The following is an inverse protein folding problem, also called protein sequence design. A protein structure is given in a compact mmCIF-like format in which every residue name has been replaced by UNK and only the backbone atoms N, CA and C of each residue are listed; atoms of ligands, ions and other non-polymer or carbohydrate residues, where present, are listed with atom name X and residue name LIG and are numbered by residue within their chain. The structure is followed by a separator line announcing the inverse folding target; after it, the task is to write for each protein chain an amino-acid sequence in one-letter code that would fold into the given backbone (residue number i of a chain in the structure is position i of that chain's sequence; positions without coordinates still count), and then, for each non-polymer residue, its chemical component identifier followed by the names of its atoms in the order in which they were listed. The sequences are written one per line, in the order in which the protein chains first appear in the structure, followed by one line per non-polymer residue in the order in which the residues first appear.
data_IF_407980255090
#
_entry.id   IF_407980255090
#
_cell.length_a   1.000
_cell.length_b   1.000
_cell.length_c   1.000
_cell.angle_alpha   90.00
_cell.angle_beta   90.00
_cell.angle_gamma   90.00
#
_symmetry.space_group_name_H-M   'P 1'
#
loop_
_entity.id
_entity.type
_entity.pdbx_description
1 polymer ?
#
# COMPACT_ATOMS: atom_id res chain seq x y z
N UNK A 1 -38.69 -58.74 -28.39
CA UNK A 1 -39.11 -59.02 -29.55
C UNK A 1 -38.33 -57.64 -29.73
N UNK A 2 -37.10 -57.19 -29.88
CA UNK A 2 -35.87 -57.97 -30.08
C UNK A 2 -35.20 -58.31 -31.22
N UNK A 3 -34.22 -57.63 -31.92
CA UNK A 3 -33.36 -57.91 -33.51
C UNK A 3 -34.24 -56.80 -34.20
N UNK A 4 -33.65 -55.67 -35.62
CA UNK A 4 -31.94 -55.30 -35.11
C UNK A 4 -32.13 -53.96 -35.44
N UNK A 5 -30.88 -53.26 -36.24
CA UNK A 5 -29.18 -54.08 -36.07
C UNK A 5 -28.70 -52.18 -36.85
N UNK A 6 -27.22 -52.60 -37.25
CA UNK A 6 -26.40 -51.68 -36.96
C UNK A 6 -26.14 -51.35 -38.71
N UNK A 7 -25.60 -50.20 -39.12
CA UNK A 7 -23.85 -49.54 -38.92
C UNK A 7 -23.80 -47.98 -38.17
N UNK A 8 -23.20 -47.90 -36.74
CA UNK A 8 -22.64 -46.49 -37.15
C UNK A 8 -22.27 -45.02 -38.27
N UNK A 9 -22.44 -44.26 -37.92
CA UNK A 9 -21.68 -43.11 -38.34
C UNK A 9 -20.90 -42.82 -37.67
N UNK A 10 -19.55 -42.26 -37.97
CA UNK A 10 -18.39 -41.87 -37.26
C UNK A 10 -18.70 -40.64 -36.43
N UNK A 11 -18.35 -40.60 -35.28
CA UNK A 11 -17.87 -39.48 -34.03
C UNK A 11 -16.93 -38.51 -34.93
N UNK A 12 -17.33 -37.47 -35.53
CA UNK A 12 -16.38 -36.62 -35.53
C UNK A 12 -16.34 -35.45 -34.48
N UNK A 13 -15.11 -34.44 -34.47
CA UNK A 13 -15.33 -33.53 -33.17
C UNK A 13 -16.44 -32.22 -33.42
N UNK A 14 -17.06 -32.06 -32.48
CA UNK A 14 -17.90 -30.99 -31.75
C UNK A 14 -17.51 -29.78 -32.04
N UNK A 15 -17.36 -28.73 -33.21
CA UNK A 15 -17.09 -27.63 -33.10
C UNK A 15 -17.99 -26.67 -32.38
N UNK A 16 -17.19 -26.09 -31.18
CA UNK A 16 -17.37 -24.95 -30.48
C UNK A 16 -16.25 -24.15 -31.01
N UNK A 17 -17.14 -23.17 -31.56
CA UNK A 17 -16.45 -21.03 -31.53
C UNK A 17 -16.56 -20.47 -30.63
N UNK A 18 -15.98 -20.18 -29.84
CA UNK A 18 -15.49 -18.71 -29.06
C UNK A 18 -14.99 -17.92 -30.31
N UNK A 19 -15.81 -16.27 -30.07
CA UNK A 19 -15.22 -14.84 -30.72
C UNK A 19 -14.82 -14.36 -29.91
N UNK A 20 -13.13 -14.16 -29.85
CA UNK A 20 -12.63 -13.36 -29.12
C UNK A 20 -12.50 -11.63 -30.59
N UNK A 21 -12.55 -10.28 -29.59
CA UNK A 21 -12.51 -9.23 -30.71
C UNK A 21 -10.78 -9.53 -30.96
N UNK A 22 -10.81 -9.85 -32.10
CA UNK A 22 -9.76 -8.96 -32.54
C UNK A 22 -8.65 -10.11 -33.66
N UNK A 23 -9.70 -9.58 -35.02
CA UNK A 23 -8.65 -9.83 -36.12
C UNK A 23 -8.08 -11.36 -37.25
N UNK A 24 -7.64 -12.09 -35.69
CA UNK A 24 -6.48 -13.41 -36.49
C UNK A 24 -6.80 -14.78 -36.32
N UNK A 25 -7.08 -15.53 -36.73
CA UNK A 25 -7.20 -17.15 -36.95
C UNK A 25 -6.28 -17.61 -36.83
N UNK A 26 -5.87 -18.42 -35.42
CA UNK A 26 -4.49 -19.64 -35.64
C UNK A 26 -5.74 -20.77 -35.33
N UNK A 27 -5.30 -22.37 -35.77
CA UNK A 27 -5.62 -23.29 -35.73
C UNK A 27 -5.52 -24.04 -34.15
N UNK A 28 -5.47 -23.79 -33.07
CA UNK A 28 -4.92 -24.60 -32.06
C UNK A 28 -5.52 -26.13 -31.93
N UNK A 29 -4.86 -27.15 -32.55
CA UNK A 29 -5.33 -28.49 -32.09
C UNK A 29 -4.78 -29.20 -30.57
N UNK A 30 -6.39 -29.12 -29.84
CA UNK A 30 -6.23 -30.04 -28.91
C UNK A 30 -6.17 -31.65 -29.24
N UNK A 31 -5.11 -32.24 -28.76
CA UNK A 31 -4.89 -33.59 -28.79
C UNK A 31 -5.65 -34.06 -27.42
N UNK A 32 -6.38 -34.49 -26.98
CA UNK A 32 -6.92 -35.09 -25.51
C UNK A 32 -6.63 -36.71 -25.96
N UNK A 33 -5.26 -37.74 -24.90
CA UNK A 33 -5.13 -38.44 -25.02
C UNK A 33 -5.90 -39.57 -23.95
N UNK A 34 -6.50 -41.04 -25.01
CA UNK A 34 -7.86 -41.41 -24.10
C UNK A 34 -7.39 -42.37 -23.23
N UNK A 35 -8.21 -42.56 -22.60
CA UNK A 35 -8.25 -42.91 -21.20
C UNK A 35 -8.47 -44.51 -20.95
N UNK A 36 -6.75 -44.89 -21.02
CA UNK A 36 -6.83 -46.82 -20.74
C UNK A 36 -5.73 -46.86 -20.75
N UNK A 37 -4.75 -47.13 -20.10
CA UNK A 37 -3.98 -47.88 -19.60
C UNK A 37 -2.95 -47.62 -18.23
N UNK A 38 -2.61 -48.79 -17.41
CA UNK A 38 -1.89 -48.79 -15.88
C UNK A 38 -0.81 -48.85 -16.52
N UNK A 39 -0.25 -47.66 -15.94
CA UNK A 39 0.81 -47.54 -15.86
C UNK A 39 1.48 -47.87 -14.54
N UNK A 40 2.48 -48.72 -14.30
CA UNK A 40 2.98 -49.54 -13.54
C UNK A 40 4.36 -48.59 -12.89
N UNK A 41 4.41 -48.22 -11.38
CA UNK A 41 5.27 -47.29 -11.13
C UNK A 41 6.56 -47.70 -10.95
N UNK A 42 7.37 -47.50 -12.20
CA UNK A 42 8.58 -47.64 -12.35
C UNK A 42 9.60 -46.62 -13.02
N UNK A 43 9.89 -45.07 -12.80
CA UNK A 43 11.12 -44.85 -13.09
C UNK A 43 11.03 -43.60 -12.22
N UNK A 44 12.04 -43.16 -11.66
CA UNK A 44 13.01 -42.04 -11.14
C UNK A 44 13.14 -41.29 -12.65
N UNK A 45 12.10 -40.54 -13.02
CA UNK A 45 12.81 -39.67 -14.31
C UNK A 45 13.14 -37.97 -13.17
N UNK A 46 14.17 -37.70 -13.32
CA UNK A 46 14.82 -36.78 -12.92
C UNK A 46 14.16 -35.87 -13.94
N UNK A 47 13.55 -34.72 -13.75
CA UNK A 47 13.44 -33.57 -14.56
C UNK A 47 14.11 -32.03 -14.50
N UNK A 48 15.32 -32.86 -15.04
CA UNK A 48 16.38 -31.76 -15.03
C UNK A 48 15.97 -30.44 -15.56
N UNK A 49 15.21 -30.05 -15.84
CA UNK A 49 14.50 -28.60 -16.20
C UNK A 49 14.87 -27.24 -15.67
N UNK A 50 14.73 -27.34 -14.41
CA UNK A 50 14.59 -26.05 -13.20
C UNK A 50 16.02 -26.46 -12.54
N UNK A 51 16.77 -25.29 -12.28
CA UNK A 51 18.06 -25.37 -12.09
C UNK A 51 17.93 -24.68 -10.40
N UNK A 52 18.64 -25.47 -10.00
CA UNK A 52 18.81 -24.66 -8.28
C UNK A 52 19.72 -23.63 -8.18
N UNK A 53 18.79 -22.68 -7.62
CA UNK A 53 19.89 -21.29 -7.94
C UNK A 53 20.09 -20.78 -6.47
N UNK A 54 19.57 -20.92 -5.75
CA UNK A 54 19.70 -21.18 -3.89
C UNK A 54 19.59 -22.44 -3.06
N UNK A 55 20.30 -22.93 -3.09
CA UNK A 55 20.56 -24.33 -2.39
C UNK A 55 20.35 -24.22 -1.03
N UNK A 56 20.43 -23.28 -0.59
CA UNK A 56 20.11 -22.86 1.24
C UNK A 56 19.14 -21.90 0.91
N UNK A 57 17.79 -21.86 1.05
CA UNK A 57 16.90 -20.61 1.45
C UNK A 57 15.75 -21.03 2.46
N UNK A 58 14.78 -19.69 2.94
CA UNK A 58 13.87 -19.66 3.10
C UNK A 58 12.71 -19.20 2.84
N UNK A 59 11.43 -20.28 2.78
CA UNK A 59 10.07 -19.11 2.73
C UNK A 59 9.37 -19.43 3.88
N UNK A 60 8.87 -17.80 4.46
CA UNK A 60 8.31 -17.40 5.26
C UNK A 60 6.89 -16.59 5.28
N UNK A 61 6.14 -17.55 5.47
CA UNK A 61 4.91 -16.64 5.45
C UNK A 61 4.16 -16.14 6.92
N UNK A 62 3.89 -14.88 6.72
CA UNK A 62 3.72 -13.96 8.16
C UNK A 62 2.29 -13.38 8.10
N UNK A 63 2.02 -14.28 8.99
CA UNK A 63 0.59 -13.59 9.82
C UNK A 63 0.71 -12.56 11.40
N UNK A 64 -0.20 -12.19 11.56
CA UNK A 64 -0.23 -10.66 12.91
C UNK A 64 0.28 -11.56 14.00
N UNK A 65 -0.01 -12.81 14.22
CA UNK A 65 0.52 -13.14 15.97
C UNK A 65 1.67 -14.45 15.24
N UNK A 66 1.62 -15.07 14.18
CA UNK A 66 2.52 -16.37 14.09
C UNK A 66 3.37 -16.16 12.54
N UNK A 67 4.50 -16.35 12.57
CA UNK A 67 4.78 -17.27 11.21
C UNK A 67 5.47 -18.39 11.00
N UNK A 68 5.28 -18.72 9.37
CA UNK A 68 5.61 -20.33 9.74
C UNK A 68 6.75 -20.34 8.46
N UNK A 69 7.96 -20.83 8.95
CA UNK A 69 8.64 -20.86 7.98
C UNK A 69 9.17 -22.13 7.57
N UNK A 70 9.59 -22.22 6.27
CA UNK A 70 10.04 -23.68 5.73
C UNK A 70 11.82 -23.33 5.05
N UNK A 71 12.68 -23.56 5.67
CA UNK A 71 14.18 -23.61 5.45
C UNK A 71 14.41 -24.69 4.66
N UNK A 72 14.63 -24.48 3.36
CA UNK A 72 15.50 -25.65 2.41
C UNK A 72 17.29 -25.65 2.58
N UNK A 73 17.83 -26.97 3.00
CA UNK A 73 18.97 -27.28 3.05
C UNK A 73 19.32 -28.33 2.39
N UNK A 74 21.14 -28.47 2.07
CA UNK A 74 21.15 -30.03 1.18
C UNK A 74 21.91 -30.24 2.61
N UNK A 75 21.38 -31.83 2.21
CA UNK A 75 22.14 -32.74 3.18
C UNK A 75 23.51 -33.48 2.59
N UNK A 76 24.65 -33.87 3.68
CA UNK A 76 25.65 -34.93 3.31
C UNK A 76 25.67 -35.71 1.80
N UNK A 77 24.70 -35.91 1.78
CA UNK A 77 24.37 -36.92 0.74
C UNK A 77 24.01 -35.83 -0.96
N UNK A 78 24.15 -34.54 -0.59
CA UNK A 78 23.48 -33.58 -1.40
C UNK A 78 21.96 -33.82 -2.15
N UNK A 79 20.91 -34.27 -1.05
CA UNK A 79 19.85 -34.28 -1.13
C UNK A 79 19.27 -33.23 -0.68
N UNK A 80 17.74 -33.00 -1.27
CA UNK A 80 17.42 -31.63 -0.36
C UNK A 80 16.50 -32.23 0.74
N UNK A 81 16.91 -31.19 1.90
CA UNK A 81 16.03 -31.26 3.44
C UNK A 81 15.09 -30.19 3.72
N UNK A 82 14.30 -30.54 4.42
CA UNK A 82 13.21 -29.37 5.09
C UNK A 82 13.43 -29.37 6.63
N UNK A 83 13.54 -28.49 7.18
CA UNK A 83 13.13 -28.09 7.82
C UNK A 83 12.05 -27.08 8.57
N UNK A 84 10.91 -27.08 8.63
CA UNK A 84 9.78 -26.60 9.01
C UNK A 84 9.83 -26.25 10.55
N UNK A 85 9.54 -24.63 10.94
CA UNK A 85 8.99 -23.84 12.36
C UNK A 85 8.23 -23.01 12.69
N UNK A 86 8.03 -23.00 13.44
CA UNK A 86 6.96 -21.81 13.37
C UNK A 86 7.10 -21.11 14.72
N UNK A 87 6.95 -19.72 14.45
CA UNK A 87 6.88 -18.39 15.17
C UNK A 87 6.59 -17.74 15.57
N UNK A 88 6.68 -17.36 16.93
CA UNK A 88 5.45 -15.95 17.11
C UNK A 88 5.67 -14.54 16.23
N UNK A 89 5.19 -13.49 16.54
CA UNK A 89 5.65 -12.17 16.27
C UNK A 89 6.10 -11.33 17.38
N UNK A 90 6.27 -11.66 18.64
CA UNK A 90 7.27 -10.98 19.29
C UNK A 90 8.74 -10.85 18.81
N UNK A 91 9.23 -9.59 19.59
CA UNK A 91 10.55 -9.77 19.45
C UNK A 91 11.80 -10.24 19.25
N UNK A 92 11.52 -11.40 20.58
CA UNK A 92 12.40 -12.52 21.23
C UNK A 92 12.37 -13.83 20.21
N UNK A 93 11.30 -13.83 19.53
CA UNK A 93 11.38 -14.63 19.15
C UNK A 93 11.39 -15.08 17.31
N UNK A 94 11.11 -13.63 16.83
CA UNK A 94 11.76 -13.19 15.30
C UNK A 94 13.68 -12.94 15.73
N UNK A 95 14.13 -12.60 16.77
CA UNK A 95 15.61 -13.40 17.28
C UNK A 95 15.79 -14.70 17.05
N UNK A 96 15.11 -15.44 17.78
CA UNK A 96 15.65 -16.76 17.84
C UNK A 96 14.98 -17.30 16.41
N UNK A 97 14.31 -16.79 15.48
CA UNK A 97 14.23 -16.92 14.10
C UNK A 97 15.51 -16.78 13.58
N UNK A 98 15.61 -15.42 13.64
CA UNK A 98 17.44 -14.78 12.84
C UNK A 98 18.29 -15.42 13.38
N UNK A 99 18.35 -16.55 14.42
CA UNK A 99 19.41 -17.33 15.18
C UNK A 99 19.42 -18.47 13.99
N UNK A 100 18.32 -18.92 14.43
CA UNK A 100 18.10 -20.58 13.20
C UNK A 100 18.68 -20.59 12.18
N UNK A 101 17.90 -19.50 11.60
CA UNK A 101 18.30 -19.20 10.10
C UNK A 101 19.67 -19.34 9.96
N UNK A 102 20.74 -18.03 10.43
CA UNK A 102 22.06 -17.74 10.87
C UNK A 102 23.03 -18.89 10.87
N UNK A 103 22.68 -19.92 11.91
CA UNK A 103 22.85 -21.47 12.16
C UNK A 103 22.63 -22.22 11.11
N UNK A 104 22.37 -22.05 10.21
CA UNK A 104 21.67 -23.01 9.28
C UNK A 104 22.43 -22.22 8.17
N UNK A 105 23.36 -21.27 8.27
CA UNK A 105 23.98 -20.35 6.91
C UNK A 105 22.75 -20.10 5.86
N UNK A 106 21.94 -19.94 6.10
CA UNK A 106 20.84 -19.13 5.37
C UNK A 106 20.73 -17.71 4.99
N UNK A 107 21.35 -17.82 3.13
CA UNK A 107 21.74 -16.38 2.90
C UNK A 107 20.53 -15.30 2.44
N UNK A 108 19.49 -16.09 2.13
CA UNK A 108 18.58 -15.86 1.40
C UNK A 108 17.07 -16.21 1.86
N UNK A 109 16.42 -15.04 2.03
CA UNK A 109 14.96 -15.93 2.18
C UNK A 109 13.61 -14.60 0.90
N UNK A 110 12.37 -15.56 1.04
CA UNK A 110 10.91 -15.16 0.65
C UNK A 110 10.16 -14.78 1.33
N UNK A 111 9.44 -13.47 1.84
CA UNK A 111 8.09 -13.37 2.23
C UNK A 111 6.99 -12.78 1.37
N UNK A 112 5.61 -13.38 1.99
CA UNK A 112 4.79 -12.30 0.72
C UNK A 112 4.37 -11.21 1.40
N UNK A 113 4.30 -9.92 0.93
CA UNK A 113 3.63 -8.58 0.89
C UNK A 113 2.53 -8.60 1.68
N UNK A 114 1.58 -9.36 2.18
CA UNK A 114 0.32 -8.97 2.73
C UNK A 114 0.38 -8.43 4.15
N UNK A 115 0.04 -6.80 3.70
CA UNK A 115 -0.50 -5.79 4.81
C UNK A 115 0.87 -5.41 5.38
N UNK A 116 1.05 -5.08 6.81
CA UNK A 116 2.27 -4.46 7.33
C UNK A 116 3.22 -5.57 8.02
N UNK A 117 2.64 -6.76 8.14
CA UNK A 117 3.18 -7.62 9.02
C UNK A 117 4.97 -8.56 8.63
N UNK A 118 5.60 -7.92 7.59
CA UNK A 118 6.45 -8.02 7.06
C UNK A 118 7.86 -6.92 7.62
N UNK A 119 7.00 -6.36 7.85
CA UNK A 119 8.14 -5.20 8.41
C UNK A 119 8.86 -5.34 9.49
N UNK A 120 8.79 -6.39 10.84
CA UNK A 120 9.12 -6.63 11.83
C UNK A 120 9.98 -7.49 11.87
N UNK A 121 9.08 -8.77 10.84
CA UNK A 121 10.51 -9.93 10.19
C UNK A 121 11.69 -8.90 9.45
N UNK A 122 11.37 -8.18 8.49
CA UNK A 122 12.51 -7.53 7.61
C UNK A 122 13.28 -6.82 8.52
N UNK A 123 12.71 -5.99 8.99
CA UNK A 123 13.93 -5.01 9.81
C UNK A 123 14.76 -5.85 10.98
N UNK A 124 14.47 -7.47 11.34
CA UNK A 124 14.96 -8.12 12.45
C UNK A 124 16.46 -8.44 11.45
N UNK A 125 16.31 -9.47 10.24
CA UNK A 125 17.14 -9.45 9.52
C UNK A 125 18.07 -9.02 8.44
N UNK A 126 17.64 -7.42 7.79
CA UNK A 126 18.00 -7.10 6.70
C UNK A 126 20.01 -6.70 6.59
N UNK A 127 19.83 -6.69 7.82
CA UNK A 127 21.65 -6.82 8.57
C UNK A 127 22.27 -7.69 8.03
N UNK A 128 22.05 -9.12 8.05
CA UNK A 128 22.58 -10.38 7.42
C UNK A 128 21.74 -10.89 6.68
N UNK A 129 20.93 -11.13 6.01
CA UNK A 129 20.24 -12.29 5.26
C UNK A 129 19.35 -11.43 4.22
N UNK A 130 19.58 -11.84 2.85
CA UNK A 130 18.48 -11.28 1.79
C UNK A 130 17.30 -11.76 1.65
N UNK A 131 16.60 -10.44 1.65
CA UNK A 131 14.90 -10.47 1.71
C UNK A 131 14.08 -10.20 0.26
N UNK A 132 13.76 -11.63 -0.70
CA UNK A 132 12.80 -11.47 -1.58
C UNK A 132 11.73 -11.00 -1.11
N UNK A 133 11.02 -10.02 -1.34
CA UNK A 133 9.47 -9.44 -0.58
C UNK A 133 8.45 -9.20 -1.73
N UNK A 134 7.94 -10.71 -1.78
CA UNK A 134 7.27 -10.87 -2.89
C UNK A 134 5.58 -11.02 -2.74
N UNK A 135 5.31 -9.82 -4.23
CA UNK A 135 3.44 -9.52 -3.90
C UNK A 135 2.80 -10.53 -4.07
N UNK A 136 1.86 -10.42 -3.56
CA UNK A 136 0.98 -11.75 -3.54
C UNK A 136 0.24 -11.90 -4.35
N UNK A 137 -0.12 -10.93 -5.27
CA UNK A 137 -0.96 -11.34 -6.36
C UNK A 137 0.01 -12.20 -7.58
N UNK A 138 1.50 -12.07 -7.49
CA UNK A 138 2.02 -12.76 -8.18
C UNK A 138 2.49 -14.60 -7.81
N UNK A 139 2.15 -14.91 -6.59
CA UNK A 139 1.48 -16.34 -6.24
C UNK A 139 0.68 -16.72 -6.42
N UNK A 140 -0.58 -15.99 -6.26
CA UNK A 140 -1.60 -16.65 -5.88
C UNK A 140 -2.85 -17.45 -6.94
N UNK A 141 -1.95 -17.47 -7.73
CA UNK A 141 -2.86 -18.64 -9.05
C UNK A 141 -2.13 -20.18 -9.76
N UNK A 142 -1.86 -20.65 -8.20
CA UNK A 142 -2.07 -21.95 -8.28
C UNK A 142 -3.14 -22.49 -7.61
N UNK A 143 -3.68 -23.73 -8.18
CA UNK A 143 -5.25 -23.88 -7.23
C UNK A 143 -5.04 -25.16 -6.11
N UNK A 144 -5.62 -25.15 -4.98
CA UNK A 144 -5.79 -26.31 -4.04
C UNK A 144 -5.01 -25.72 -2.75
N UNK A 145 -4.23 -24.93 -2.64
CA UNK A 145 -3.65 -24.56 -1.02
C UNK A 145 -5.01 -24.42 0.11
N UNK A 146 -4.19 -24.40 0.94
CA UNK A 146 -5.39 -24.69 2.38
C UNK A 146 -4.73 -24.24 3.89
N UNK A 147 -3.51 -23.97 4.05
CA UNK A 147 -2.17 -23.91 5.15
C UNK A 147 -1.12 -23.46 4.88
N UNK A 148 -1.01 -22.31 5.98
CA UNK A 148 0.20 -21.33 6.05
C UNK A 148 1.44 -22.69 5.63
N UNK A 149 1.83 -23.61 6.23
CA UNK A 149 2.86 -24.42 6.08
C UNK A 149 3.32 -24.85 4.94
N UNK A 150 1.77 -24.85 3.73
CA UNK A 150 2.23 -25.18 2.33
C UNK A 150 2.73 -24.24 1.48
N UNK A 151 2.39 -22.71 1.58
CA UNK A 151 2.67 -21.52 1.29
C UNK A 151 3.62 -21.10 1.36
N UNK A 152 4.32 -21.62 2.93
CA UNK A 152 5.60 -20.90 3.42
C UNK A 152 6.82 -21.75 2.60
N UNK A 153 6.61 -23.28 2.27
CA UNK A 153 7.18 -24.36 1.82
C UNK A 153 6.92 -24.27 0.76
N UNK A 154 5.78 -23.68 0.02
CA UNK A 154 6.26 -23.41 -1.81
C UNK A 154 6.76 -22.47 -2.05
N UNK A 155 7.06 -21.01 -1.33
CA UNK A 155 7.70 -19.85 -1.34
C UNK A 155 9.00 -20.32 -1.27
N UNK A 156 9.51 -21.13 -0.51
CA UNK A 156 10.99 -21.74 -0.42
C UNK A 156 11.32 -22.08 -1.63
N UNK A 157 10.47 -23.14 -2.13
CA UNK A 157 10.93 -23.68 -3.75
C UNK A 157 10.96 -22.81 -4.60
N UNK A 158 10.16 -22.07 -5.01
CA UNK A 158 10.03 -20.97 -5.75
C UNK A 158 11.30 -20.04 -5.92
N UNK A 159 11.72 -19.91 -4.47
CA UNK A 159 12.68 -19.14 -4.09
C UNK A 159 13.85 -19.90 -4.92
N UNK A 160 14.38 -20.97 -4.15
CA UNK A 160 15.59 -21.69 -4.54
C UNK A 160 15.87 -21.81 -6.18
N UNK A 161 14.93 -22.14 -7.05
CA UNK A 161 14.60 -22.25 -8.22
C UNK A 161 14.61 -20.93 -9.03
N UNK A 162 14.56 -19.43 -8.36
CA UNK A 162 14.77 -17.66 -8.83
C UNK A 162 13.04 -17.84 -9.63
N UNK A 163 12.22 -18.46 -9.23
CA UNK A 163 11.27 -18.23 -9.63
C UNK A 163 9.81 -16.91 -9.26
N UNK A 164 10.78 -16.21 -8.51
CA UNK A 164 10.12 -14.94 -7.57
C UNK A 164 10.82 -13.80 -8.13
N UNK A 165 9.78 -12.60 -7.87
CA UNK A 165 10.55 -11.32 -8.26
C UNK A 165 10.40 -10.84 -7.09
N UNK A 166 11.44 -10.03 -6.50
CA UNK A 166 10.80 -9.05 -5.44
C UNK A 166 10.74 -7.74 -5.69
N UNK A 167 9.93 -7.05 -4.25
CA UNK A 167 9.42 -6.10 -4.90
C UNK A 167 10.72 -5.01 -4.16
N UNK A 168 10.52 -4.09 -4.68
CA UNK A 168 12.16 -2.91 -4.56
C UNK A 168 11.83 -2.39 -2.72
N UNK A 169 12.45 -3.08 -1.54
CA UNK A 169 12.54 -2.52 -0.60
C UNK A 169 14.04 -1.13 -0.67
N UNK A 170 13.78 0.02 -0.59
CA UNK A 170 14.73 0.87 -0.12
C UNK A 170 15.52 0.61 1.42
N UNK A 171 16.57 1.16 1.23
CA UNK A 171 17.86 1.36 2.68
C UNK A 171 16.89 2.31 3.96
N UNK A 172 17.30 1.79 5.20
CA UNK A 172 15.88 2.17 6.00
C UNK A 172 16.00 4.42 6.34
N UNK A 173 16.79 4.32 5.76
CA UNK A 173 16.70 6.19 6.16
C UNK A 173 15.48 6.51 5.21
N UNK A 174 15.81 6.13 3.98
CA UNK A 174 15.19 6.21 3.33
C UNK A 174 13.41 5.64 2.76
N UNK A 175 13.04 4.60 4.10
CA UNK A 175 12.09 4.42 4.50
C UNK A 175 11.20 4.75 5.61
N UNK A 176 12.07 5.61 6.54
CA UNK A 176 11.59 6.67 7.61
C UNK A 176 11.03 8.34 6.76
N UNK A 177 11.55 8.31 5.60
CA UNK A 177 11.52 9.82 4.80
C UNK A 177 9.93 9.25 3.97
N UNK A 178 9.27 7.98 3.54
CA UNK A 178 8.73 7.68 3.30
C UNK A 178 7.73 7.45 4.14
N UNK A 179 7.56 7.01 5.14
CA UNK A 179 6.76 6.74 6.20
C UNK A 179 6.24 8.50 6.97
N UNK A 180 6.94 9.46 6.95
CA UNK A 180 6.47 10.89 7.36
C UNK A 180 6.09 11.42 5.83
N UNK A 181 6.71 11.08 4.89
CA UNK A 181 5.88 11.71 3.54
C UNK A 181 4.43 11.22 3.14
N UNK A 182 3.77 9.82 3.62
CA UNK A 182 2.90 9.15 3.69
C UNK A 182 2.11 9.73 4.48
N UNK A 183 2.55 9.60 6.03
CA UNK A 183 2.04 10.43 7.00
C UNK A 183 1.34 11.71 6.91
N UNK A 184 2.19 12.59 6.17
CA UNK A 184 2.00 14.05 6.05
C UNK A 184 0.43 13.83 5.06
N UNK A 185 0.78 12.98 4.12
CA UNK A 185 -0.31 12.98 2.88
C UNK A 185 -1.88 12.63 3.33
N UNK A 186 -1.73 11.23 4.37
CA UNK A 186 -3.04 11.12 5.44
C UNK A 186 -3.46 12.57 6.48
N UNK A 187 -2.44 13.55 6.56
CA UNK A 187 -3.04 14.33 7.94
C UNK A 187 -3.64 15.54 6.88
N UNK A 188 -2.96 15.52 5.10
CA UNK A 188 -3.45 16.53 4.68
C UNK A 188 -4.55 16.49 4.16
N UNK A 189 -5.00 15.31 3.42
CA UNK A 189 -6.44 14.40 3.45
C UNK A 189 -7.41 14.80 3.89
N UNK A 190 -7.00 14.33 5.26
CA UNK A 190 -7.93 14.29 6.52
C UNK A 190 -8.36 16.04 6.70
N UNK A 191 -7.36 16.52 6.97
CA UNK A 191 -7.21 18.25 6.98
C UNK A 191 -8.50 18.92 5.58
N UNK A 192 -7.99 18.22 4.63
CA UNK A 192 -8.81 18.81 3.21
C UNK A 192 -10.49 18.01 3.70
N UNK A 193 -10.56 17.26 4.46
CA UNK A 193 -11.94 16.52 4.55
C UNK A 193 -12.45 17.45 5.89
N UNK A 194 -12.36 17.77 6.50
CA UNK A 194 -12.80 18.97 7.98
C UNK A 194 -12.85 19.92 7.30
N UNK A 195 -12.20 20.70 6.35
CA UNK A 195 -12.67 21.50 5.83
C UNK A 195 -13.67 21.82 4.54
N UNK A 196 -14.05 20.63 4.04
CA UNK A 196 -15.05 20.28 3.50
C UNK A 196 -16.47 20.08 4.17
N UNK A 197 -16.12 19.47 5.44
CA UNK A 197 -17.52 19.62 6.43
C UNK A 197 -17.65 21.02 7.06
N UNK A 198 -16.83 22.04 6.99
CA UNK A 198 -17.00 23.60 7.42
C UNK A 198 -17.96 24.01 6.09
N UNK A 199 -17.47 23.91 5.00
CA UNK A 199 -18.15 24.48 3.83
C UNK A 199 -19.95 23.53 3.74
N UNK A 200 -19.81 22.11 3.93
CA UNK A 200 -21.15 21.66 4.12
C UNK A 200 -22.26 22.38 5.34
N UNK A 201 -21.45 22.77 5.90
CA UNK A 201 -22.10 22.95 7.31
C UNK A 201 -22.54 24.54 7.48
N UNK A 202 -22.07 25.22 6.29
CA UNK A 202 -21.97 26.68 6.05
C UNK A 202 -22.93 26.59 5.00
N UNK A 203 -23.13 26.32 4.07
CA UNK A 203 -24.17 25.79 2.83
C UNK A 203 -25.58 25.44 3.24
N UNK A 204 -25.92 24.41 4.85
CA UNK A 204 -26.68 23.88 5.53
C UNK A 204 -27.17 25.09 6.26
N UNK A 205 -26.79 26.11 7.08
CA UNK A 205 -26.90 27.16 7.68
C UNK A 205 -26.98 28.31 6.68
N UNK A 206 -27.04 28.25 5.39
CA UNK A 206 -27.10 29.37 4.48
C UNK A 206 -26.34 30.66 5.25
N UNK A 207 -25.07 30.15 6.19
CA UNK A 207 -23.75 31.42 5.76
C UNK A 207 -22.71 31.49 4.69
N UNK A 208 -23.14 32.60 4.30
CA UNK A 208 -22.02 32.81 2.46
C UNK A 208 -20.46 33.20 2.58
N UNK A 209 -19.92 33.21 3.73
CA UNK A 209 -18.69 33.46 3.53
C UNK A 209 -18.13 32.98 2.19
N UNK A 210 -18.10 32.26 2.03
CA UNK A 210 -17.12 31.41 0.95
C UNK A 210 -17.44 32.02 -0.32
N UNK A 211 -18.80 33.02 -0.37
CA UNK A 211 -19.24 33.59 -2.05
C UNK A 211 -18.36 35.05 -2.07
N UNK A 212 -17.93 35.62 -0.90
CA UNK A 212 -17.18 36.47 -1.14
C UNK A 212 -15.11 36.39 -0.96
N UNK A 213 -15.09 35.84 -0.04
CA UNK A 213 -13.86 35.41 0.54
C UNK A 213 -13.18 34.39 -0.71
N UNK A 214 -11.74 34.41 -1.64
CA UNK A 214 -11.32 33.82 -2.04
C UNK A 214 -10.61 32.32 -1.19
N UNK A 215 -10.33 32.44 -0.16
CA UNK A 215 -10.06 31.37 1.01
C UNK A 215 -10.51 31.55 1.98
N UNK A 216 -11.73 30.88 2.74
CA UNK A 216 -12.28 30.25 3.85
C UNK A 216 -11.91 30.58 4.92
N UNK A 217 -10.54 29.46 4.60
CA UNK A 217 -9.99 29.59 6.13
C UNK A 217 -8.26 30.30 5.83
N UNK A 218 -8.30 31.40 4.90
CA UNK A 218 -7.40 32.39 5.17
C UNK A 218 -7.39 33.10 6.54
N UNK A 219 -7.15 34.41 6.40
CA UNK A 219 -7.27 35.57 7.39
C UNK A 219 -8.80 36.28 7.96
N UNK A 220 -9.20 36.35 7.13
CA UNK A 220 -10.45 37.13 7.10
C UNK A 220 -11.37 36.14 7.52
N UNK A 221 -11.34 35.02 6.77
CA UNK A 221 -12.54 34.07 6.78
C UNK A 221 -12.53 33.33 7.85
N UNK A 222 -10.84 32.99 8.74
CA UNK A 222 -10.87 32.99 9.86
C UNK A 222 -10.94 33.13 11.51
N UNK A 223 -10.87 34.64 11.02
CA UNK A 223 -11.61 35.69 11.65
C UNK A 223 -12.86 35.45 11.94
N UNK A 224 -13.86 35.47 10.81
CA UNK A 224 -15.17 35.83 10.65
C UNK A 224 -15.95 34.17 11.20
N UNK A 225 -15.36 32.75 10.53
CA UNK A 225 -15.94 31.69 11.72
C UNK A 225 -15.24 32.05 12.67
N UNK A 226 -14.40 32.47 13.53
CA UNK A 226 -14.07 32.71 15.12
C UNK A 226 -15.29 33.94 15.62
N UNK A 227 -15.76 34.21 14.97
CA UNK A 227 -16.85 35.28 15.48
C UNK A 227 -18.26 34.05 15.78
N UNK A 228 -18.40 33.60 14.88
CA UNK A 228 -19.32 32.30 14.88
C UNK A 228 -19.11 31.43 16.09
N UNK A 229 -17.79 30.52 16.32
CA UNK A 229 -17.19 29.91 17.06
C UNK A 229 -18.09 30.77 18.20
N UNK A 230 -17.96 32.00 18.67
CA UNK A 230 -17.27 32.37 20.09
C UNK A 230 -18.85 33.02 20.50
N UNK A 231 -19.90 33.04 19.65
CA UNK A 231 -21.09 33.39 20.13
C UNK A 231 -21.45 34.72 20.35
N UNK A 232 -20.56 35.66 19.59
CA UNK A 232 -20.23 36.86 19.21
C UNK A 232 -21.07 37.75 18.66
N UNK A 233 -21.69 39.04 19.10
CA UNK A 233 -22.45 39.96 18.29
C UNK A 233 -22.10 39.88 16.79
N UNK A 234 -22.99 40.00 16.10
CA UNK A 234 -22.44 39.68 14.33
C UNK A 234 -23.07 41.33 13.74
N UNK A 235 -22.47 42.66 15.37
CA UNK A 235 -22.44 43.53 13.92
C UNK A 235 -21.64 44.17 13.09
N UNK A 236 -21.66 45.03 12.56
CA UNK A 236 -21.57 45.42 10.93
C UNK A 236 -19.87 45.92 11.47
N UNK A 237 -19.82 46.70 12.62
CA UNK A 237 -18.51 47.08 13.88
C UNK A 237 -17.55 46.06 13.79
N UNK A 238 -17.43 44.85 14.01
CA UNK A 238 -16.70 43.00 14.31
C UNK A 238 -16.75 42.82 13.13
N UNK A 239 -17.85 42.67 12.32
CA UNK A 239 -17.50 41.81 10.54
C UNK A 239 -16.28 43.37 10.58
N UNK A 240 -16.28 44.61 10.04
CA UNK A 240 -15.06 45.33 10.02
C UNK A 240 -14.05 44.79 10.50
N UNK A 241 -14.33 45.14 12.35
CA UNK A 241 -12.82 44.62 13.07
C UNK A 241 -12.10 43.32 11.77
N UNK A 242 -12.87 42.13 11.66
CA UNK A 242 -12.17 40.85 10.88
C UNK A 242 -11.66 41.09 9.44
N UNK A 243 -12.27 42.07 8.49
CA UNK A 243 -11.43 42.22 7.53
C UNK A 243 -10.26 43.51 7.45
N UNK A 244 -9.68 42.72 6.05
CA UNK A 244 -8.24 43.00 5.59
C UNK A 244 -8.04 43.79 4.26
N UNK A 245 -7.39 44.14 3.80
CA UNK A 245 -7.17 44.63 2.83
C UNK A 245 -7.93 45.25 1.68
N UNK A 246 -8.25 44.57 0.49
CA UNK A 246 -10.07 44.90 0.18
C UNK A 246 -10.84 44.36 0.45
N UNK A 247 -10.87 43.05 1.10
CA UNK A 247 -12.19 43.05 1.69
C UNK A 247 -13.10 44.38 3.11
N UNK A 248 -11.91 45.50 3.33
CA UNK A 248 -12.91 46.19 4.00
C UNK A 248 -13.49 47.14 2.81
N UNK A 249 -13.61 46.62 1.45
CA UNK A 249 -15.20 47.39 0.58
C UNK A 249 -16.33 46.70 0.65
N UNK A 250 -15.92 45.79 1.42
CA UNK A 250 -16.91 44.38 1.43
C UNK A 250 -17.56 43.86 2.71
N UNK A 251 -17.50 44.87 3.60
CA UNK A 251 -17.70 44.88 5.06
C UNK A 251 -19.39 44.47 4.57
N UNK A 252 -20.32 45.53 4.68
CA UNK A 252 -21.60 45.29 4.23
C UNK A 252 -22.12 43.83 3.58
N UNK A 253 -21.17 43.08 2.68
CA UNK A 253 -21.42 42.13 1.82
C UNK A 253 -21.46 41.13 2.77
N UNK A 254 -20.23 41.32 3.65
CA UNK A 254 -20.04 39.89 4.61
C UNK A 254 -20.55 40.00 5.72
N UNK A 255 -20.95 41.25 6.09
CA UNK A 255 -22.22 41.24 7.12
C UNK A 255 -23.43 40.47 6.76
N UNK A 256 -23.95 40.88 5.65
CA UNK A 256 -25.01 40.13 5.27
C UNK A 256 -25.26 38.91 4.59
N UNK A 257 -23.16 37.90 4.69
CA UNK A 257 -23.17 36.86 4.24
C UNK A 257 -23.21 36.16 5.65
N UNK A 258 -23.13 36.68 6.79
CA UNK A 258 -23.53 35.71 8.03
C UNK A 258 -24.88 35.81 8.37
N UNK A 259 -25.79 36.13 7.68
CA UNK A 259 -27.26 36.73 7.83
C UNK A 259 -28.30 34.81 7.36
N UNK A 260 -27.91 33.79 7.94
CA UNK A 260 -28.33 32.74 8.22
C UNK A 260 -29.24 31.66 9.19
N UNK A 261 -29.30 30.59 9.30
CA UNK A 261 -29.95 29.85 10.13
C UNK A 261 -29.31 29.26 10.72
N UNK A 262 -28.05 29.83 11.51
CA UNK A 262 -26.87 29.58 12.43
C UNK A 262 -27.95 29.26 13.67
N UNK A 263 -27.45 28.55 14.46
CA UNK A 263 -27.97 27.98 15.20
C UNK A 263 -27.13 27.21 16.09
N UNK A 264 -27.16 27.28 17.65
CA UNK A 264 -26.03 26.90 18.92
C UNK A 264 -25.79 25.15 18.29
N UNK A 265 -26.02 24.61 17.83
CA UNK A 265 -25.85 23.15 17.09
C UNK A 265 -25.09 23.22 15.72
N UNK A 266 -25.00 24.02 15.24
CA UNK A 266 -24.03 24.30 14.08
C UNK A 266 -22.91 25.04 14.72
N UNK A 267 -23.02 25.90 15.58
CA UNK A 267 -22.25 26.37 16.67
C UNK A 267 -20.96 25.45 16.90
N UNK A 268 -21.57 24.24 17.72
CA UNK A 268 -21.10 23.03 18.52
C UNK A 268 -20.28 22.60 17.53
N UNK A 269 -21.19 22.16 16.24
CA UNK A 269 -20.21 21.20 14.91
C UNK A 269 -19.27 22.22 14.37
N UNK A 270 -19.04 23.71 14.30
CA UNK A 270 -18.19 24.07 13.51
C UNK A 270 -17.20 24.91 14.61
N UNK A 271 -17.31 24.72 16.18
CA UNK A 271 -16.32 24.27 17.27
C UNK A 271 -15.22 23.18 17.18
N UNK A 272 -15.98 22.59 16.98
CA UNK A 272 -15.30 20.89 16.91
C UNK A 272 -14.21 20.46 15.48
N UNK A 273 -15.12 20.97 14.54
CA UNK A 273 -14.42 21.13 13.19
C UNK A 273 -13.37 21.92 13.01
N UNK A 274 -13.26 23.26 13.78
CA UNK A 274 -12.24 24.00 13.40
C UNK A 274 -11.14 23.71 14.60
N UNK A 275 -11.37 22.94 15.87
CA UNK A 275 -10.24 22.19 16.31
C UNK A 275 -9.37 21.36 16.01
N UNK A 276 -10.25 20.34 15.25
CA UNK A 276 -9.43 19.23 14.21
C UNK A 276 -8.88 19.92 13.12
N UNK A 277 -9.05 20.88 12.25
CA UNK A 277 -8.74 21.43 11.56
C UNK A 277 -7.20 22.09 12.09
N UNK A 278 -7.02 23.04 13.37
CA UNK A 278 -5.97 23.36 14.01
C UNK A 278 -4.97 22.25 14.48
N UNK A 279 -5.67 21.26 15.19
CA UNK A 279 -4.99 19.75 14.98
C UNK A 279 -4.04 19.28 13.74
N UNK A 280 -4.73 19.05 12.94
CA UNK A 280 -4.19 18.84 11.56
C UNK A 280 -3.17 19.95 11.19
N UNK A 281 -3.56 21.36 10.91
CA UNK A 281 -2.35 21.62 10.66
C UNK A 281 -0.85 21.77 11.30
N UNK A 282 -1.29 21.74 12.69
CA UNK A 282 0.09 21.60 13.41
C UNK A 282 1.04 20.01 13.28
N UNK A 283 -0.23 18.93 13.12
CA UNK A 283 0.73 18.06 12.94
C UNK A 283 1.22 17.33 11.49
N UNK A 284 1.23 18.34 10.54
CA UNK A 284 1.63 18.17 9.33
C UNK A 284 2.77 19.41 9.25
N UNK A 285 2.72 20.52 10.53
CA UNK A 285 3.73 21.01 10.39
C UNK A 285 5.09 20.39 11.20
N UNK A 286 4.82 20.10 12.15
CA UNK A 286 5.31 18.86 13.02
C UNK A 286 6.16 17.34 12.20
N UNK A 287 5.35 17.14 11.16
CA UNK A 287 5.74 16.01 10.10
C UNK A 287 6.77 16.50 9.23
N UNK A 288 6.72 18.12 8.52
CA UNK A 288 7.37 18.86 7.70
C UNK A 288 8.87 19.36 8.15
N UNK A 289 8.79 19.67 9.54
CA UNK A 289 10.06 20.21 10.13
C UNK A 289 11.20 18.43 10.54
N UNK A 290 10.29 17.68 10.60
CA UNK A 290 11.06 16.39 10.78
C UNK A 290 11.14 16.18 9.63
N UNK A 291 10.40 16.28 8.36
CA UNK A 291 10.94 15.90 6.89
C UNK A 291 12.53 16.85 6.82
N UNK A 292 12.33 18.02 6.95
CA UNK A 292 12.97 18.92 6.51
C UNK A 292 14.85 18.71 7.34
N UNK A 293 14.48 18.37 8.51
CA UNK A 293 15.90 17.91 9.56
C UNK A 293 16.46 16.57 9.02
N UNK A 294 15.71 15.66 8.71
CA UNK A 294 15.63 14.15 7.82
C UNK A 294 16.75 14.15 6.55
N UNK A 295 16.10 15.37 5.82
CA UNK A 295 17.02 15.53 4.50
C UNK A 295 17.61 16.46 3.94
N UNK A 296 17.94 17.12 5.19
CA UNK A 296 18.75 18.56 5.12
C UNK A 296 20.11 18.06 4.46
N UNK A 297 20.58 17.04 4.53
CA UNK A 297 22.13 16.92 2.93
C UNK A 297 22.05 16.29 2.25
N UNK A 298 20.20 16.30 2.06
CA UNK A 298 20.11 16.49 0.48
C UNK A 298 19.12 17.55 -0.38
N UNK A 299 19.68 18.87 0.56
CA UNK A 299 18.55 19.96 0.34
C UNK A 299 19.20 20.25 -1.11
N UNK A 300 20.39 19.96 -1.91
CA UNK A 300 20.87 20.74 -3.13
C UNK A 300 19.84 19.62 -4.28
N UNK A 301 19.63 18.37 -3.87
CA UNK A 301 19.03 17.39 -4.73
C UNK A 301 17.48 17.50 -4.68
N UNK A 302 16.77 18.17 -3.81
CA UNK A 302 15.17 18.97 -3.50
C UNK A 302 15.52 20.24 -4.21
N UNK A 303 16.22 20.85 -3.91
CA UNK A 303 16.03 22.15 -4.70
C UNK A 303 16.00 21.55 -6.26
N UNK A 304 17.12 21.00 -6.46
CA UNK A 304 16.99 20.70 -8.29
C UNK A 304 15.52 19.55 -8.85
N UNK A 305 14.79 19.30 -7.94
CA UNK A 305 13.59 18.89 -7.98
C UNK A 305 12.48 19.53 -8.11
N UNK A 306 12.63 20.90 -6.80
CA UNK A 306 11.82 21.30 -7.07
C UNK A 306 11.53 22.74 -8.40
N UNK A 307 12.57 22.79 -9.20
CA UNK A 307 12.89 23.28 -10.68
C UNK A 307 12.06 22.60 -11.43
N UNK A 308 11.32 21.38 -11.17
CA UNK A 308 11.01 20.75 -12.44
C UNK A 308 8.98 21.38 -11.70
N UNK A 309 8.92 21.53 -13.13
CA UNK A 309 7.50 21.79 -13.89
C UNK A 309 6.30 21.00 -13.21
N UNK A 310 5.70 21.70 -11.66
CA UNK A 310 4.73 20.53 -11.30
C UNK A 310 4.94 20.27 -9.89
N UNK A 311 6.46 19.81 -9.59
CA UNK A 311 7.02 19.34 -8.39
C UNK A 311 7.11 20.63 -7.40
N UNK A 312 6.43 20.39 -6.39
CA UNK A 312 7.16 21.15 -5.27
C UNK A 312 7.61 20.75 -4.74
N UNK A 313 8.73 21.40 -3.60
CA UNK A 313 9.55 20.64 -2.36
C UNK A 313 8.58 19.69 -1.97
N UNK A 314 7.64 19.75 -1.32
CA UNK A 314 6.99 18.81 -0.86
C UNK A 314 6.79 17.19 -1.98
N UNK A 315 6.62 17.65 -2.60
CA UNK A 315 6.36 16.51 -4.05
C UNK A 315 7.69 15.76 -4.11
N UNK A 316 9.08 16.57 -3.79
CA UNK A 316 10.13 16.27 -4.20
C UNK A 316 10.24 15.24 -2.90
N UNK A 317 10.32 15.66 -2.11
CA UNK A 317 10.53 15.34 -0.88
C UNK A 317 9.59 13.85 -0.11
N UNK A 318 9.05 13.74 -1.39
CA UNK A 318 7.44 12.56 -1.52
C UNK A 318 8.28 11.51 -2.55
N UNK A 319 8.93 11.74 -3.17
CA UNK A 319 9.69 10.89 -4.73
C UNK A 319 10.90 11.00 -3.94
N UNK A 320 11.53 11.45 -3.08
CA UNK A 320 13.26 10.88 -2.42
C UNK A 320 12.42 9.73 -1.61
N UNK A 321 11.66 10.28 -0.66
CA UNK A 321 11.16 8.98 0.14
C UNK A 321 10.30 7.53 -0.59
N UNK A 322 9.67 7.82 -1.41
CA UNK A 322 9.59 6.61 -2.29
C UNK A 322 10.95 5.65 -3.15
N UNK A 323 11.70 6.56 -3.78
CA UNK A 323 12.79 6.00 -4.66
C UNK A 323 14.33 6.15 -4.28
N UNK A 324 14.13 6.79 -3.27
CA UNK A 324 15.91 7.38 -2.32
C UNK A 324 16.51 7.93 -3.33
N UNK A 325 17.53 8.75 -2.87
CA UNK A 325 18.57 9.23 -3.75
C UNK A 325 19.12 9.51 -4.79
N UNK A 326 19.48 7.72 -5.09
CA UNK A 326 20.11 7.13 -6.27
C UNK A 326 18.82 5.68 -6.64
N UNK A 327 18.72 5.78 -7.91
CA UNK A 327 17.97 5.31 -8.87
C UNK A 327 19.34 4.00 -8.61
N UNK A 328 18.76 2.50 -8.40
CA UNK A 328 20.12 1.34 -8.20
C UNK A 328 19.22 0.22 -8.95
#
# INVERSE_FOLDING_TARGET
MSGGLYPFPSTGPTRVSYKMKNGHNYPIFFIFPNKSERIVMTKRSNSTLIQIVHPICCGLDVHKDKISACLITLNNAGGEHHEIREFSTFTHDLQEMKKWLLDNNCPIIAMESTGVYWHPVYNTIEDKIEVVLVNARHIKNVPGRKTDICDSKWLAGLLRHGLVRGSFIPPGNVREWRELSRLRKTYTESLADYKRRVHKLFITANIKIDSIVSDLFGLTGTNLINLLCNNSELSLEKVQECTKGGLKKKTQELHKSLNGYFKDHHRFQLVEMMEIINIFKKMIEQVNTRLESLTREHKDLLERLDEIPGVDKKSAQSIIGEVGVTLN
#
